data_IF_798079070520
#
_entry.id   IF_798079070520
#
_cell.length_a   1.000
_cell.length_b   1.000
_cell.length_c   1.000
_cell.angle_alpha   90.00
_cell.angle_beta   90.00
_cell.angle_gamma   90.00
#
_symmetry.space_group_name_H-M   'P 1'
#
loop_
_entity.id
_entity.type
_entity.pdbx_description
1 polymer ?
#
# COMPACT_ATOMS: atom_id res chain seq x y z
N UNK A 1 -16.95 -8.00 -17.65
CA UNK A 1 -15.87 -7.35 -17.86
C UNK A 1 -14.88 -6.89 -17.13
N UNK A 2 -13.34 -6.89 -17.66
CA UNK A 2 -12.73 -7.01 -16.05
C UNK A 2 -12.73 -4.74 -15.74
N UNK A 3 -12.46 -5.13 -14.21
CA UNK A 3 -12.84 -3.89 -12.95
C UNK A 3 -11.90 -2.68 -14.33
N UNK A 4 -11.11 -2.85 -14.53
CA UNK A 4 -9.70 -2.35 -14.93
C UNK A 4 -10.08 -1.48 -16.62
N UNK A 5 -10.63 -2.27 -17.37
CA UNK A 5 -11.30 -1.85 -18.77
C UNK A 5 -12.40 -0.83 -18.23
N UNK A 6 -13.24 -1.58 -17.58
CA UNK A 6 -14.27 -0.17 -17.47
C UNK A 6 -13.92 1.09 -16.56
N UNK A 7 -12.88 1.05 -15.57
CA UNK A 7 -12.63 2.25 -15.31
C UNK A 7 -11.50 2.94 -16.42
N UNK A 8 -10.92 2.58 -17.19
CA UNK A 8 -10.38 3.25 -18.26
C UNK A 8 -10.89 3.25 -18.71
N UNK A 9 -12.15 2.75 -19.62
CA UNK A 9 -13.21 3.54 -20.48
C UNK A 9 -13.77 5.12 -19.94
N UNK A 10 -13.71 4.47 -18.85
CA UNK A 10 -15.07 5.31 -17.66
C UNK A 10 -14.00 6.68 -17.63
N UNK A 11 -12.91 6.93 -17.49
CA UNK A 11 -12.51 8.22 -17.30
C UNK A 11 -11.38 8.46 -18.48
N UNK A 12 -11.25 8.04 -19.17
CA UNK A 12 -10.29 8.48 -21.08
C UNK A 12 -8.92 8.06 -20.27
N UNK A 13 -8.59 6.95 -19.77
CA UNK A 13 -7.21 6.37 -19.59
C UNK A 13 -6.88 5.26 -20.01
N UNK A 14 -5.53 5.00 -20.70
CA UNK A 14 -5.51 4.22 -21.27
C UNK A 14 -4.64 2.74 -20.32
N UNK A 15 -5.66 2.07 -20.83
CA UNK A 15 -5.74 0.60 -19.66
C UNK A 15 -4.52 -0.24 -20.02
N UNK A 16 -3.30 -0.23 -21.15
CA UNK A 16 -2.46 -0.85 -21.25
C UNK A 16 -1.40 -0.07 -20.15
N UNK A 17 -1.65 1.32 -20.21
CA UNK A 17 -0.59 2.01 -18.68
C UNK A 17 -1.31 1.64 -17.32
N UNK A 18 -2.26 1.32 -17.29
CA UNK A 18 -2.52 1.07 -15.98
C UNK A 18 -2.49 0.14 -15.71
N UNK A 19 -2.99 -0.91 -16.55
CA UNK A 19 -1.98 -2.59 -16.33
C UNK A 19 -0.76 -2.30 -16.30
N UNK A 20 0.37 -1.75 -16.77
CA UNK A 20 1.65 -1.71 -16.65
C UNK A 20 1.62 -1.14 -15.11
N UNK A 21 1.46 0.33 -14.49
CA UNK A 21 1.39 0.34 -13.15
C UNK A 21 0.81 -0.43 -12.35
N UNK A 22 0.12 -1.08 -12.89
CA UNK A 22 -0.18 -2.16 -11.29
C UNK A 22 0.87 -3.25 -11.43
N UNK A 23 1.19 -3.66 -12.54
CA UNK A 23 2.27 -4.80 -12.35
C UNK A 23 3.80 -4.44 -12.05
N UNK A 24 3.60 -3.11 -12.22
CA UNK A 24 5.16 -2.59 -11.25
C UNK A 24 4.96 -1.91 -9.90
N UNK A 25 3.72 -1.67 -9.61
CA UNK A 25 3.75 -1.10 -7.81
C UNK A 25 3.39 -2.42 -6.75
N UNK A 26 2.63 -3.33 -7.80
CA UNK A 26 2.06 -4.11 -6.84
C UNK A 26 2.96 -5.37 -7.44
N UNK A 27 3.82 -6.22 -7.71
CA UNK A 27 4.26 -7.52 -8.49
C UNK A 27 3.46 -8.06 -9.33
N UNK A 28 1.69 -7.41 -9.50
CA UNK A 28 0.64 -7.88 -10.10
C UNK A 28 -0.13 -8.77 -8.71
N UNK A 29 0.18 -8.90 -7.67
CA UNK A 29 -0.71 -9.82 -7.21
C UNK A 29 -1.02 -8.99 -5.50
N UNK A 30 -2.13 -8.48 -5.34
CA UNK A 30 -2.47 -8.21 -3.86
C UNK A 30 -2.69 -8.86 -2.55
N UNK A 31 -2.24 -10.89 -3.24
CA UNK A 31 -2.42 -11.69 -2.27
C UNK A 31 -1.12 -12.38 -2.46
N UNK A 32 -1.33 -13.28 -0.68
CA UNK A 32 -0.06 -14.39 -0.58
C UNK A 32 -0.60 -15.55 -1.72
N UNK A 33 0.48 -16.26 -1.62
CA UNK A 33 -0.04 -17.91 -1.58
C UNK A 33 -1.16 -18.27 -0.79
N UNK A 34 -1.14 -18.04 0.25
CA UNK A 34 -2.31 -18.69 1.20
C UNK A 34 -3.78 -18.23 1.03
N UNK A 35 -3.82 -17.04 0.33
CA UNK A 35 -4.83 -16.46 -0.34
C UNK A 35 -5.23 -15.18 0.89
N UNK A 36 -4.01 -15.01 1.83
CA UNK A 36 -4.11 -13.49 2.31
C UNK A 36 -3.87 -12.34 1.96
N UNK A 37 -4.67 -11.13 2.48
CA UNK A 37 -4.46 -9.87 1.49
C UNK A 37 -2.67 -9.25 1.76
N UNK A 38 -1.98 -8.98 1.27
CA UNK A 38 -0.83 -8.46 1.27
C UNK A 38 -0.97 -7.03 2.40
N UNK A 39 0.08 -7.05 3.26
CA UNK A 39 0.17 -5.90 4.29
C UNK A 39 1.45 -5.35 4.42
N UNK A 40 1.41 -3.95 4.39
CA UNK A 40 3.02 -3.43 4.96
C UNK A 40 2.67 -2.61 5.90
N UNK A 41 3.40 -2.74 7.35
CA UNK A 41 3.09 -1.96 8.49
C UNK A 41 4.12 -0.76 8.34
N UNK A 42 3.64 0.46 8.28
CA UNK A 42 4.04 1.49 8.43
C UNK A 42 4.49 2.07 10.13
N UNK A 43 5.66 1.37 10.82
CA UNK A 43 5.67 1.90 12.30
C UNK A 43 5.93 3.29 12.53
N UNK A 44 6.65 3.78 11.38
CA UNK A 44 7.02 5.53 11.41
C UNK A 44 5.78 5.80 11.39
N UNK A 45 5.14 5.81 10.85
CA UNK A 45 3.67 6.59 10.86
C UNK A 45 3.05 6.63 12.35
N UNK A 46 2.96 4.95 12.44
CA UNK A 46 2.59 4.48 13.83
C UNK A 46 2.79 5.32 15.35
N UNK A 47 4.35 5.34 14.92
CA UNK A 47 5.25 5.91 16.15
C UNK A 47 5.35 7.69 16.31
N UNK A 48 5.01 8.41 14.81
CA UNK A 48 4.26 9.88 15.04
C UNK A 48 3.36 10.54 15.89
N UNK A 49 2.12 9.14 16.05
CA UNK A 49 1.03 9.75 16.62
C UNK A 49 0.56 8.79 18.02
N UNK A 50 1.65 7.78 18.38
CA UNK A 50 1.97 7.07 19.46
C UNK A 50 3.21 6.81 19.95
N UNK A 51 4.30 8.10 20.11
CA UNK A 51 5.82 8.19 20.49
C UNK A 51 6.02 7.35 21.67
N UNK A 52 4.95 6.82 22.34
CA UNK A 52 4.99 5.89 23.76
C UNK A 52 5.22 4.82 23.51
N UNK A 53 5.09 4.37 22.23
CA UNK A 53 5.35 2.94 22.01
C UNK A 53 6.83 2.65 21.55
N UNK A 54 7.83 3.74 21.48
CA UNK A 54 8.85 3.90 20.51
C UNK A 54 10.10 3.10 21.81
N UNK A 55 10.59 2.24 21.02
CA UNK A 55 11.44 1.37 22.15
C UNK A 55 10.65 0.45 23.23
N UNK A 56 9.34 0.81 23.09
CA UNK A 56 8.49 -0.12 24.02
C UNK A 56 7.80 -1.84 23.19
N UNK A 57 7.66 -1.23 22.08
CA UNK A 57 6.94 -2.47 21.31
C UNK A 57 7.50 -2.66 19.88
N UNK A 58 7.72 -1.17 19.71
CA UNK A 58 8.26 -0.72 18.02
C UNK A 58 9.33 0.02 18.17
N UNK A 59 10.23 -0.02 17.13
CA UNK A 59 11.31 1.01 17.03
C UNK A 59 11.61 1.22 15.25
N UNK A 60 12.38 2.23 15.11
CA UNK A 60 12.61 2.54 13.72
C UNK A 60 14.21 1.93 13.78
N UNK A 61 14.77 2.00 12.45
CA UNK A 61 16.27 2.47 12.85
C UNK A 61 16.57 3.30 11.32
N UNK A 62 17.58 3.36 10.52
CA UNK A 62 17.84 4.44 10.04
C UNK A 62 18.21 4.35 8.50
N UNK A 63 17.37 4.58 7.26
CA UNK A 63 16.68 5.71 7.20
C UNK A 63 15.07 5.05 8.24
N UNK A 64 14.30 5.92 9.18
CA UNK A 64 13.48 5.49 9.78
C UNK A 64 12.31 5.03 8.90
N UNK A 65 11.67 5.01 7.51
CA UNK A 65 11.17 4.17 7.20
C UNK A 65 11.22 2.96 5.84
N UNK A 66 12.42 2.61 6.20
CA UNK A 66 13.26 1.52 5.64
C UNK A 66 13.01 0.31 7.07
N UNK A 67 13.65 0.37 8.18
CA UNK A 67 14.19 -0.12 9.13
C UNK A 67 13.33 -0.19 10.43
N UNK A 68 12.24 -0.84 9.85
CA UNK A 68 11.02 -1.53 11.13
C UNK A 68 11.41 -2.58 11.89
N UNK A 69 10.72 -2.19 13.19
CA UNK A 69 10.99 -3.40 14.34
C UNK A 69 10.24 -3.49 15.08
N UNK A 70 9.65 -4.67 15.65
CA UNK A 70 8.57 -5.02 16.94
C UNK A 70 9.04 -6.24 17.50
N UNK A 71 8.10 -6.33 18.58
CA UNK A 71 8.34 -7.04 19.81
C UNK A 71 7.49 -7.20 20.53
N UNK A 72 7.20 -8.94 21.11
CA UNK A 72 6.41 -8.92 21.28
C UNK A 72 6.28 -8.27 23.35
N UNK A 73 5.12 -8.09 23.78
CA UNK A 73 5.40 -7.29 25.44
C UNK A 73 5.50 -8.21 25.95
N UNK A 74 5.25 -9.48 26.05
CA UNK A 74 5.24 -10.65 27.04
C UNK A 74 6.28 -11.79 27.32
N UNK A 75 6.73 -11.82 26.12
CA UNK A 75 7.23 -13.30 25.36
C UNK A 75 9.16 -12.86 25.36
N UNK A 76 9.31 -11.93 24.90
CA UNK A 76 10.30 -11.69 24.24
C UNK A 76 11.58 -10.30 24.27
N UNK A 77 12.44 -10.22 24.67
CA UNK A 77 13.41 -9.05 24.56
C UNK A 77 13.91 -8.89 23.52
N UNK A 78 14.24 -9.79 22.08
CA UNK A 78 14.49 -9.67 21.33
C UNK A 78 13.65 -8.89 20.16
N UNK A 79 14.12 -7.55 19.33
CA UNK A 79 13.54 -6.92 18.47
C UNK A 79 13.38 -7.99 17.29
N UNK A 80 12.20 -8.12 16.40
CA UNK A 80 12.34 -8.59 15.25
C UNK A 80 12.01 -7.53 14.04
N UNK A 81 12.49 -7.59 13.27
CA UNK A 81 12.46 -7.02 11.50
C UNK A 81 10.87 -7.40 11.55
N UNK A 82 10.68 -5.85 10.23
CA UNK A 82 8.76 -6.10 10.17
C UNK A 82 8.79 -6.49 8.78
N UNK A 83 9.94 -5.72 7.79
CA UNK A 83 9.94 -5.76 6.58
C UNK A 83 11.03 -7.01 5.86
N UNK A 84 10.98 -8.22 6.55
CA UNK A 84 11.23 -9.73 6.06
C UNK A 84 11.07 -9.86 4.37
N UNK A 85 10.10 -9.21 4.11
CA UNK A 85 9.35 -10.48 2.92
C UNK A 85 8.67 -11.25 3.10
N UNK A 86 8.61 -11.48 4.55
CA UNK A 86 7.71 -13.02 5.16
C UNK A 86 6.11 -12.09 5.97
N UNK A 87 5.40 -12.21 5.19
CA UNK A 87 3.95 -11.68 5.40
C UNK A 87 3.60 -12.21 7.48
N UNK A 88 4.14 -13.02 7.35
CA UNK A 88 3.91 -13.01 9.29
C UNK A 88 4.55 -12.47 10.00
N UNK A 89 5.36 -11.41 9.72
CA UNK A 89 6.32 -10.71 10.44
C UNK A 89 5.17 -9.33 10.38
N UNK A 90 4.57 -9.26 9.16
CA UNK A 90 3.77 -7.87 9.00
C UNK A 90 2.65 -7.79 9.61
N UNK A 91 2.05 -9.11 9.80
CA UNK A 91 0.71 -9.40 10.27
C UNK A 91 1.19 -9.49 12.03
N UNK A 92 2.24 -10.02 12.64
CA UNK A 92 2.48 -9.90 13.93
C UNK A 92 2.93 -8.37 14.61
N UNK A 93 3.27 -7.97 13.33
CA UNK A 93 3.95 -6.60 13.84
C UNK A 93 2.41 -5.56 14.30
N UNK A 94 1.50 -5.84 12.96
CA UNK A 94 0.08 -5.37 13.30
C UNK A 94 -0.66 -6.07 14.19
N UNK A 95 -0.60 -7.49 14.70
CA UNK A 95 -1.28 -7.19 16.09
C UNK A 95 -0.52 -6.79 17.49
N UNK A 96 0.98 -6.76 17.23
CA UNK A 96 1.43 -5.95 18.02
C UNK A 96 0.63 -4.77 18.25
N UNK A 97 0.34 -4.20 17.47
CA UNK A 97 0.03 -2.47 17.80
C UNK A 97 -1.91 -2.38 17.68
N UNK A 98 -2.31 -3.79 17.04
CA UNK A 98 -3.93 -3.67 17.77
C UNK A 98 -3.76 -4.14 19.24
N UNK A 99 -3.50 -4.53 19.83
CA UNK A 99 -3.08 -4.86 21.02
C UNK A 99 -2.94 -3.71 22.07
N UNK A 100 -2.63 -2.66 21.32
CA UNK A 100 -2.34 -1.53 22.43
C UNK A 100 -3.37 -0.23 21.79
N UNK A 101 -3.76 -0.33 20.32
CA UNK A 101 -4.58 0.87 19.83
C UNK A 101 -6.00 0.07 19.10
N UNK A 102 -6.29 -1.09 19.26
CA UNK A 102 -7.35 -1.82 18.70
C UNK A 102 -7.41 -1.70 17.34
N UNK A 103 -8.65 -1.71 16.96
CA UNK A 103 -9.07 -1.06 15.33
C UNK A 103 -8.17 0.01 14.70
N UNK A 104 -7.68 1.29 15.21
CA UNK A 104 -6.76 1.96 14.65
C UNK A 104 -5.40 1.22 14.30
N UNK A 105 -5.13 0.31 14.78
CA UNK A 105 -3.83 -0.39 14.14
C UNK A 105 -4.13 -0.53 12.85
N UNK A 106 -5.18 -0.75 12.16
CA UNK A 106 -5.05 -0.81 10.51
C UNK A 106 -5.07 0.53 9.36
N UNK A 107 -5.15 1.85 10.58
CA UNK A 107 -4.62 3.07 9.78
C UNK A 107 -3.04 3.04 9.68
N UNK A 108 -2.37 2.55 10.45
CA UNK A 108 -0.66 2.47 9.92
C UNK A 108 -0.41 1.37 9.30
N UNK A 109 -1.29 0.71 8.05
CA UNK A 109 -1.17 -0.48 7.42
C UNK A 109 -1.36 -0.04 6.28
N UNK A 110 -0.09 -0.49 4.86
CA UNK A 110 -0.85 -0.27 3.90
C UNK A 110 -1.14 -1.67 2.88
N UNK A 111 -2.18 -1.87 2.35
CA UNK A 111 -3.23 -3.05 1.55
C UNK A 111 -2.73 -3.29 0.45
N UNK A 112 -2.89 -4.42 0.08
CA UNK A 112 -3.39 -5.04 -1.25
C UNK A 112 -2.25 -4.75 -2.41
N UNK A 113 -2.41 -4.92 -3.51
CA UNK A 113 -1.64 -4.41 -4.42
C UNK A 113 -1.42 -3.34 -4.99
N UNK A 114 -2.09 -2.30 -4.56
CA UNK A 114 -1.91 -0.56 -4.50
C UNK A 114 -1.26 -0.30 -3.70
N UNK A 115 -1.09 -0.79 -2.55
CA UNK A 115 -0.41 -0.80 -0.73
C UNK A 115 -1.21 0.78 -0.58
N UNK A 116 -2.70 0.46 0.13
CA UNK A 116 -3.42 1.79 0.04
C UNK A 116 -2.78 1.63 1.80
N UNK A 117 -2.57 2.76 2.39
CA UNK A 117 -2.59 2.95 3.33
C UNK A 117 -3.94 3.31 4.33
N UNK A 118 -4.05 2.68 5.21
CA UNK A 118 -5.56 2.50 5.80
C UNK A 118 -6.09 3.82 6.67
N UNK A 119 -5.30 4.63 6.86
CA UNK A 119 -5.97 5.87 7.04
C UNK A 119 -6.61 6.63 5.92
N UNK A 120 -6.60 6.37 4.48
CA UNK A 120 -7.41 6.62 3.54
C UNK A 120 -8.64 6.70 3.63
N UNK A 121 -9.10 5.22 4.67
CA UNK A 121 -10.24 4.82 4.45
C UNK A 121 -11.68 5.89 4.34
N UNK A 122 -11.37 6.86 5.36
CA UNK A 122 -12.96 7.35 4.88
C UNK A 122 -12.90 8.44 3.64
N UNK A 123 -11.85 8.90 2.76
CA UNK A 123 -11.82 9.25 1.81
C UNK A 123 -12.50 8.26 0.42
N UNK A 124 -12.32 6.77 0.78
CA UNK A 124 -11.99 5.99 -0.20
C UNK A 124 -13.73 5.30 0.21
N UNK A 125 -14.66 6.06 1.54
CA UNK A 125 -15.87 5.51 1.35
C UNK A 125 -16.29 4.50 2.82
N UNK A 126 -15.72 4.17 3.70
CA UNK A 126 -15.54 3.20 4.78
C UNK A 126 -15.38 4.15 5.73
N UNK A 127 -16.02 3.25 6.79
CA UNK A 127 -16.36 3.90 8.00
C UNK A 127 -15.46 3.69 9.13
N UNK A 128 -14.49 2.66 8.39
CA UNK A 128 -13.00 2.73 9.04
C UNK A 128 -11.79 1.92 8.52
N UNK A 129 -10.71 1.69 8.52
CA UNK A 129 -9.75 1.33 8.31
C UNK A 129 -10.02 -0.81 8.12
N UNK A 130 -10.28 -1.28 9.35
CA UNK A 130 -10.70 -2.63 9.48
C UNK A 130 -12.21 -2.81 8.62
N UNK A 131 -12.57 -1.97 8.39
CA UNK A 131 -13.87 -2.56 7.22
C UNK A 131 -12.74 -2.40 5.91
N UNK A 132 -12.28 -1.43 5.50
CA UNK A 132 -11.52 -1.40 3.99
C UNK A 132 -10.52 -2.50 4.21
N UNK A 133 -9.87 -2.93 4.57
CA UNK A 133 -9.13 -4.34 5.29
C UNK A 133 -9.97 -5.38 4.50
N UNK A 134 -11.31 -5.60 5.61
CA UNK A 134 -12.46 -6.20 5.31
C UNK A 134 -12.59 -6.73 4.03
N UNK A 135 -13.00 -5.55 3.78
CA UNK A 135 -13.88 -5.42 2.16
C UNK A 135 -12.44 -6.21 1.10
N UNK A 136 -11.26 -5.42 1.17
CA UNK A 136 -10.30 -5.88 0.30
C UNK A 136 -9.77 -7.09 0.21
N UNK A 137 -9.92 -7.97 1.43
CA UNK A 137 -9.56 -9.36 1.46
C UNK A 137 -10.51 -10.14 0.94
N UNK A 138 -11.77 -9.71 0.81
CA UNK A 138 -13.05 -10.34 0.43
C UNK A 138 -12.02 -11.40 -1.30
N UNK A 139 -11.37 -10.32 -2.15
CA UNK A 139 -10.87 -10.91 -3.41
C UNK A 139 -10.27 -10.32 -3.88
N UNK A 140 -10.29 -10.12 -5.13
CA UNK A 140 -8.87 -9.49 -5.97
C UNK A 140 -9.46 -8.51 -6.58
N UNK A 141 -10.91 -8.39 -7.21
CA UNK A 141 -11.82 -7.66 -7.21
C UNK A 141 -12.14 -6.64 -6.51
N UNK A 142 -12.58 -6.66 -5.05
CA UNK A 142 -12.39 -5.79 -3.90
C UNK A 142 -11.22 -4.86 -4.10
N UNK A 143 -9.90 -5.27 -4.11
CA UNK A 143 -8.50 -5.05 -3.75
C UNK A 143 -8.66 -4.05 -4.84
N UNK A 144 -8.72 -4.60 -6.20
CA UNK A 144 -8.42 -3.62 -7.05
C UNK A 144 -9.66 -2.14 -7.58
N UNK A 145 -10.82 -2.48 -6.82
CA UNK A 145 -11.67 -1.44 -6.76
C UNK A 145 -11.31 -0.55 -5.52
N UNK A 146 -10.69 -1.07 -4.73
CA UNK A 146 -10.12 0.12 -3.42
C UNK A 146 -9.23 0.87 -4.45
N UNK A 147 -8.06 0.58 -4.76
CA UNK A 147 -7.06 1.20 -5.64
C UNK A 147 -7.47 1.88 -6.46
N UNK A 148 -8.62 1.27 -7.69
CA UNK A 148 -9.07 2.63 -8.49
C UNK A 148 -9.99 3.56 -7.85
N UNK A 149 -10.57 3.49 -7.15
CA UNK A 149 -11.03 4.76 -6.38
C UNK A 149 -10.03 5.30 -5.62
N UNK A 150 -9.28 5.06 -4.74
CA UNK A 150 -7.62 5.95 -4.61
C UNK A 150 -7.50 6.85 -5.61
N UNK A 151 -7.11 6.23 -6.91
CA UNK A 151 -6.95 7.19 -8.00
C UNK A 151 -7.93 8.28 -8.36
N UNK A 152 -8.70 7.65 -8.25
CA UNK A 152 -10.16 8.73 -9.00
C UNK A 152 -10.15 9.70 -7.81
N UNK A 153 -9.67 9.36 -6.69
CA UNK A 153 -10.24 10.52 -5.69
C UNK A 153 -9.17 11.79 -5.27
N UNK A 154 -8.08 11.00 -6.24
CA UNK A 154 -6.96 11.96 -6.71
C UNK A 154 -6.71 12.85 -7.81
N UNK A 155 -7.22 14.44 -8.25
CA UNK A 155 -7.19 14.61 -9.41
C UNK A 155 -6.03 14.60 -10.25
N UNK A 156 -4.79 14.66 -9.15
CA UNK A 156 -3.55 14.95 -9.55
C UNK A 156 -3.42 13.44 -10.41
N UNK A 157 -3.32 12.42 -9.68
CA UNK A 157 -3.24 11.15 -10.13
C UNK A 157 -4.31 10.74 -11.34
N UNK A 158 -5.20 10.81 -11.60
CA UNK A 158 -6.05 11.11 -12.03
C UNK A 158 -5.88 11.59 -13.65
N UNK A 159 -5.54 12.59 -13.53
CA UNK A 159 -5.56 13.86 -14.31
C UNK A 159 -3.95 13.18 -15.13
N UNK A 160 -2.77 12.60 -14.23
CA UNK A 160 -1.51 12.21 -14.86
C UNK A 160 -1.41 11.18 -15.81
N UNK A 161 -2.77 10.09 -15.34
CA UNK A 161 -3.21 8.44 -16.26
C UNK A 161 -3.66 9.53 -17.37
N UNK A 162 -4.86 10.24 -16.96
CA UNK A 162 -5.71 11.00 -18.50
C UNK A 162 -4.59 11.55 -19.82
N UNK A 163 -3.34 12.29 -19.04
CA UNK A 163 -2.34 12.89 -20.63
C UNK A 163 -1.08 11.73 -20.28
N UNK A 164 -1.51 10.82 -19.79
CA UNK A 164 -0.02 9.86 -19.78
C UNK A 164 1.23 10.54 -19.11
N UNK A 165 1.28 11.06 -18.40
CA UNK A 165 2.41 12.19 -17.74
C UNK A 165 2.80 10.84 -16.03
N UNK A 166 3.44 10.06 -16.78
CA UNK A 166 3.96 9.17 -15.75
C UNK A 166 4.88 9.58 -14.63
N UNK A 167 5.93 10.14 -14.82
CA UNK A 167 6.56 11.14 -13.43
C UNK A 167 5.69 11.50 -13.10
N UNK A 168 4.51 12.52 -13.71
CA UNK A 168 3.80 13.19 -12.16
C UNK A 168 3.21 12.15 -11.83
N UNK A 169 2.49 11.07 -12.37
CA UNK A 169 1.63 9.94 -11.42
C UNK A 169 2.88 9.61 -10.58
N UNK A 170 4.09 8.89 -10.56
CA UNK A 170 4.92 8.19 -9.88
C UNK A 170 5.15 9.29 -8.27
N UNK A 171 5.04 10.85 -8.92
CA UNK A 171 5.92 11.62 -7.88
C UNK A 171 4.37 11.40 -7.09
N UNK A 172 3.41 11.54 -7.54
CA UNK A 172 1.68 11.73 -6.66
C UNK A 172 1.82 10.80 -5.93
N UNK A 173 1.71 9.43 -6.61
CA UNK A 173 1.49 8.22 -6.34
C UNK A 173 2.50 7.76 -5.39
N UNK A 174 4.00 7.33 -5.54
CA UNK A 174 4.81 7.10 -4.08
C UNK A 174 5.47 8.12 -3.46
N UNK A 175 5.20 8.94 -3.56
CA UNK A 175 5.67 10.48 -3.36
C UNK A 175 7.30 10.76 -3.08
N UNK A 176 7.89 10.30 -4.24
CA UNK A 176 9.56 9.94 -4.67
C UNK A 176 9.67 11.37 -5.69
N UNK A 177 10.63 11.43 -5.53
CA UNK A 177 11.59 12.12 -6.27
C UNK A 177 13.07 12.00 -7.18
N UNK A 178 13.56 12.94 -7.64
CA UNK A 178 14.84 12.67 -8.09
C UNK A 178 14.96 11.26 -9.24
N UNK A 179 16.36 10.34 -8.76
CA UNK A 179 16.50 9.22 -9.38
C UNK A 179 15.56 8.20 -9.73
N UNK A 180 14.57 8.12 -8.27
CA UNK A 180 13.70 7.09 -8.16
C UNK A 180 12.30 7.47 -9.33
N UNK A 181 12.49 8.59 -9.80
CA UNK A 181 11.12 8.58 -10.79
C UNK A 181 11.82 7.85 -11.74
N UNK A 182 13.14 8.50 -12.15
CA UNK A 182 13.36 7.29 -13.93
C UNK A 182 12.96 6.02 -13.37
N UNK A 183 13.93 5.54 -11.97
CA UNK A 183 14.08 4.30 -11.88
C UNK A 183 12.24 3.48 -12.36
N UNK A 184 11.43 3.91 -11.74
CA UNK A 184 9.98 3.78 -11.49
C UNK A 184 9.35 4.12 -13.03
N UNK A 185 9.90 4.63 -13.58
CA UNK A 185 9.12 5.14 -15.23
C UNK A 185 9.95 3.97 -16.06
N UNK A 186 10.85 3.63 -15.90
CA UNK A 186 11.71 2.98 -17.11
C UNK A 186 11.03 1.61 -16.88
N UNK A 187 10.59 0.80 -15.44
CA UNK A 187 10.03 0.15 -15.11
C UNK A 187 8.35 -0.22 -15.78
N UNK A 188 7.75 0.89 -16.10
CA UNK A 188 6.51 0.80 -16.44
C UNK A 188 6.71 0.71 -17.76
N UNK A 189 7.31 1.71 -18.52
CA UNK A 189 7.16 1.76 -20.07
C UNK A 189 8.29 -0.07 -19.99
N UNK A 190 9.32 -0.64 -19.54
CA UNK A 190 9.43 -2.01 -19.96
C UNK A 190 7.98 -2.46 -19.88
N UNK A 191 7.18 -2.41 -18.77
CA UNK A 191 5.92 -2.91 -18.39
C UNK A 191 4.66 -3.00 -19.53
N UNK A 192 4.92 -1.99 -19.82
CA UNK A 192 4.42 -1.20 -20.91
C UNK A 192 4.67 -2.01 -22.70
N UNK A 193 5.65 -2.00 -22.90
CA UNK A 193 6.32 -2.22 -23.87
C UNK A 193 5.58 -4.19 -24.16
N UNK A 194 5.73 -4.73 -22.91
CA UNK A 194 5.82 -5.89 -23.29
C UNK A 194 4.03 -6.38 -23.43
N UNK A 195 2.82 -5.39 -23.32
CA UNK A 195 1.46 -5.31 -23.11
C UNK A 195 1.26 -4.99 -24.28
N UNK A 196 2.47 -4.34 -25.32
CA UNK A 196 2.08 -3.94 -26.80
C UNK A 196 2.14 -4.93 -27.64
#
# INVERSE_FOLDING_TARGET
MDILNNFAQENGIDVKLLQAILQVEAGGNGFNLDGALKIRVEIHLLLEDYPYMNNRWFKTGTPKYLDHYYKFPSYSTLWRTVHTGNQWDEFSALLVAAFQIQNKAFEYASFGKFQICGFHFAKLGFSSALEMFTHMSQGDNNDTSVGLRFIKSDWNLLSALQQRDIDRFIRGYNGVSGDSVSIYRDRIESALSRLG
#
